data_IF_641191159342
#
_entry.id   IF_641191159342
#
_cell.length_a   1.000
_cell.length_b   1.000
_cell.length_c   1.000
_cell.angle_alpha   90.00
_cell.angle_beta   90.00
_cell.angle_gamma   90.00
#
_symmetry.space_group_name_H-M   'P 1'
#
loop_
_entity.id
_entity.type
_entity.pdbx_description
1 polymer ?
#
# COMPACT_ATOMS: atom_id res chain seq x y z
N UNK A 1 -2.85 -25.44 31.14
CA UNK A 1 -2.59 -26.84 30.47
C UNK A 1 -1.88 -26.38 29.37
N UNK A 2 -0.37 -27.04 29.36
CA UNK A 2 0.58 -26.87 28.40
C UNK A 2 0.58 -27.69 27.42
N UNK A 3 0.78 -27.23 25.79
CA UNK A 3 0.08 -28.08 25.08
C UNK A 3 1.46 -28.77 24.32
N UNK A 4 1.65 -29.19 22.94
CA UNK A 4 2.82 -30.10 22.08
C UNK A 4 2.71 -28.50 21.48
N UNK A 5 4.04 -28.35 20.84
CA UNK A 5 5.18 -27.44 20.20
C UNK A 5 4.17 -26.28 20.34
N UNK A 6 4.54 -25.70 21.05
CA UNK A 6 4.18 -24.55 21.35
C UNK A 6 5.74 -23.30 21.18
N UNK A 7 5.13 -22.22 20.74
CA UNK A 7 6.41 -21.37 20.73
C UNK A 7 7.27 -21.07 21.47
N UNK A 8 8.51 -20.68 22.26
CA UNK A 8 9.14 -20.44 23.17
C UNK A 8 9.97 -19.12 22.93
N UNK A 9 9.68 -17.72 23.50
CA UNK A 9 10.25 -16.37 23.25
C UNK A 9 11.21 -16.21 24.52
N UNK A 10 12.49 -15.89 24.39
CA UNK A 10 13.43 -15.56 25.37
C UNK A 10 13.58 -14.22 25.55
N UNK A 11 12.66 -13.40 26.14
CA UNK A 11 12.62 -12.24 25.77
C UNK A 11 14.27 -10.88 27.12
N UNK A 12 14.77 -10.11 26.16
CA UNK A 12 16.08 -9.73 26.70
C UNK A 12 17.09 -10.93 26.82
N UNK A 13 17.23 -11.59 25.86
CA UNK A 13 18.30 -12.70 25.83
C UNK A 13 18.76 -12.70 24.14
N UNK A 14 20.12 -12.04 23.90
CA UNK A 14 20.27 -12.19 22.36
C UNK A 14 20.56 -13.51 21.70
N UNK A 15 19.40 -13.54 21.20
CA UNK A 15 19.09 -15.35 20.40
C UNK A 15 20.10 -15.34 19.03
N UNK A 16 20.89 -16.15 19.10
CA UNK A 16 21.88 -16.37 18.34
C UNK A 16 21.54 -17.60 16.99
N UNK A 17 20.49 -17.75 16.82
CA UNK A 17 19.41 -18.39 15.65
C UNK A 17 20.21 -16.71 14.37
N UNK A 18 20.33 -17.83 13.26
CA UNK A 18 20.20 -17.10 11.75
C UNK A 18 19.30 -16.46 11.27
N UNK A 19 19.23 -15.75 10.79
CA UNK A 19 18.05 -14.88 10.13
C UNK A 19 17.75 -15.68 9.14
N UNK A 20 18.01 -16.32 7.88
CA UNK A 20 17.51 -17.22 7.43
C UNK A 20 17.68 -18.78 7.33
N UNK A 21 17.16 -19.39 8.00
CA UNK A 21 17.73 -21.46 8.43
C UNK A 21 17.60 -21.77 6.68
N UNK A 22 17.88 -22.99 6.58
CA UNK A 22 17.73 -23.60 5.47
C UNK A 22 16.93 -23.95 4.97
N UNK A 23 16.07 -24.17 6.19
CA UNK A 23 14.46 -24.30 5.60
C UNK A 23 13.56 -23.21 5.04
N UNK A 24 13.88 -22.10 5.97
CA UNK A 24 13.65 -20.67 4.85
C UNK A 24 14.03 -20.45 3.47
N UNK A 25 15.32 -21.06 3.84
CA UNK A 25 15.59 -20.59 1.83
C UNK A 25 14.80 -21.77 1.40
N UNK A 26 14.42 -23.09 1.61
CA UNK A 26 13.82 -23.79 0.97
C UNK A 26 12.39 -22.81 0.06
N UNK A 27 11.33 -22.41 1.51
CA UNK A 27 10.11 -21.66 1.12
C UNK A 27 10.42 -20.87 0.88
N UNK A 28 11.66 -19.26 0.53
CA UNK A 28 11.91 -18.50 -0.10
C UNK A 28 11.54 -18.86 -1.89
N UNK A 29 12.34 -19.92 -2.25
CA UNK A 29 12.98 -20.33 -3.55
C UNK A 29 11.77 -21.09 -4.10
N UNK A 30 10.77 -21.73 -3.87
CA UNK A 30 9.63 -22.26 -3.61
C UNK A 30 8.71 -21.21 -3.95
N UNK A 31 8.27 -19.99 -2.94
CA UNK A 31 7.73 -18.68 -3.03
C UNK A 31 7.89 -18.11 -4.66
N UNK A 32 9.47 -17.65 -5.06
CA UNK A 32 9.76 -17.38 -6.51
C UNK A 32 9.24 -18.20 -7.57
N UNK A 33 9.21 -19.63 -7.45
CA UNK A 33 8.74 -20.45 -7.75
C UNK A 33 7.61 -20.84 -8.07
N UNK A 34 6.85 -20.27 -7.19
CA UNK A 34 5.14 -20.04 -7.39
C UNK A 34 5.05 -18.73 -7.69
N UNK A 35 5.96 -17.63 -8.24
CA UNK A 35 5.64 -16.64 -8.43
C UNK A 35 5.10 -15.54 -7.16
N UNK A 36 4.67 -15.87 -6.22
CA UNK A 36 4.31 -15.16 -4.87
C UNK A 36 4.51 -13.94 -5.05
N UNK A 37 4.11 -12.76 -4.69
CA UNK A 37 4.01 -11.19 -4.82
C UNK A 37 4.30 -10.06 -4.04
N UNK A 38 4.85 -10.88 -2.91
CA UNK A 38 4.97 -10.62 -1.47
C UNK A 38 5.57 -11.62 -0.68
N UNK A 39 6.61 -11.26 0.72
CA UNK A 39 7.00 -12.14 1.45
C UNK A 39 7.24 -11.49 2.55
N UNK A 40 6.41 -12.01 3.68
CA UNK A 40 6.58 -11.13 4.69
C UNK A 40 7.76 -12.54 5.84
N UNK A 41 9.10 -11.27 6.28
CA UNK A 41 10.30 -12.08 6.63
C UNK A 41 10.14 -11.87 7.98
N UNK A 42 9.79 -13.09 8.68
CA UNK A 42 10.04 -13.17 10.23
C UNK A 42 11.12 -12.77 10.90
N UNK A 43 11.34 -12.35 12.26
CA UNK A 43 11.78 -12.16 13.28
C UNK A 43 13.19 -11.28 12.89
N UNK A 44 13.06 -10.10 12.03
CA UNK A 44 13.87 -8.93 11.39
C UNK A 44 14.19 -8.57 12.06
N UNK A 45 15.97 -8.04 12.55
CA UNK A 45 16.32 -7.89 13.08
C UNK A 45 17.21 -6.96 12.77
N UNK A 46 17.52 -6.49 11.55
CA UNK A 46 18.32 -5.74 10.77
C UNK A 46 18.40 -5.99 9.38
N UNK A 47 18.98 -4.82 9.16
CA UNK A 47 18.91 -4.17 7.28
C UNK A 47 19.56 -5.62 6.72
N UNK A 48 20.38 -5.69 7.26
CA UNK A 48 21.47 -7.15 6.42
C UNK A 48 20.37 -8.60 6.12
N UNK A 49 19.55 -9.15 7.17
CA UNK A 49 18.72 -10.12 7.16
C UNK A 49 17.89 -10.05 5.89
N UNK A 50 17.32 -9.05 5.34
CA UNK A 50 16.43 -8.22 4.44
C UNK A 50 17.14 -8.13 3.26
N UNK A 51 18.86 -7.62 3.28
CA UNK A 51 19.61 -7.89 1.93
C UNK A 51 19.88 -9.20 1.78
N UNK A 52 19.94 -10.56 2.52
CA UNK A 52 20.14 -11.65 2.47
C UNK A 52 18.81 -12.54 1.95
N UNK A 53 17.95 -11.64 2.20
CA UNK A 53 16.70 -12.53 1.15
C UNK A 53 17.14 -11.72 -0.35
N UNK A 54 16.96 -10.97 -0.45
CA UNK A 54 17.06 -10.33 -1.55
C UNK A 54 17.97 -11.31 -2.13
N UNK A 55 19.10 -11.51 -1.68
CA UNK A 55 20.42 -11.73 -2.68
C UNK A 55 20.16 -12.92 -2.84
N UNK A 56 19.28 -14.45 -1.91
CA UNK A 56 19.18 -15.60 -2.03
C UNK A 56 17.58 -15.27 -3.08
N UNK A 57 16.83 -14.84 -3.06
CA UNK A 57 15.69 -14.35 -3.82
C UNK A 57 16.44 -14.51 -5.52
N UNK A 58 17.28 -13.76 -5.56
CA UNK A 58 18.17 -13.38 -6.61
C UNK A 58 17.33 -12.64 -7.85
N UNK A 59 17.59 -12.63 -9.08
CA UNK A 59 17.05 -12.26 -9.98
C UNK A 59 15.72 -12.21 -10.60
N UNK A 60 15.26 -13.59 -10.33
CA UNK A 60 14.20 -14.10 -10.44
C UNK A 60 12.84 -13.64 -9.56
N UNK A 61 13.45 -13.70 -8.53
CA UNK A 61 12.87 -12.81 -7.14
C UNK A 61 12.62 -11.25 -7.16
N UNK A 62 13.73 -10.52 -7.67
CA UNK A 62 13.81 -8.94 -7.78
C UNK A 62 12.83 -8.37 -7.57
N UNK A 63 11.98 -8.96 -8.24
CA UNK A 63 9.89 -8.07 -8.08
C UNK A 63 9.15 -8.56 -7.08
N UNK A 64 9.44 -8.76 -6.06
CA UNK A 64 8.84 -9.97 -4.74
C UNK A 64 9.23 -8.69 -3.62
N UNK A 65 8.28 -7.88 -3.75
CA UNK A 65 8.26 -7.01 -1.90
C UNK A 65 8.64 -7.84 -0.46
N UNK A 66 9.79 -7.34 -0.03
CA UNK A 66 10.04 -7.84 1.43
C UNK A 66 9.25 -7.10 2.19
N UNK A 67 8.57 -7.75 3.35
CA UNK A 67 8.12 -6.89 4.09
C UNK A 67 8.49 -7.32 5.72
N UNK A 68 9.46 -6.72 6.03
CA UNK A 68 9.64 -7.06 7.37
C UNK A 68 8.90 -6.80 8.50
N UNK A 69 9.04 -8.09 9.48
CA UNK A 69 8.11 -8.36 10.72
C UNK A 69 8.91 -7.85 11.77
N UNK A 70 8.08 -7.13 12.84
CA UNK A 70 9.15 -6.54 13.68
C UNK A 70 8.74 -6.93 15.05
N UNK A 71 9.22 -7.90 15.38
CA UNK A 71 8.56 -9.01 16.39
C UNK A 71 9.77 -9.39 17.52
N UNK A 72 10.84 -8.23 17.73
CA UNK A 72 11.34 -8.08 18.89
C UNK A 72 12.41 -6.89 19.24
N UNK A 73 12.59 -7.06 20.13
CA UNK A 73 13.26 -5.35 20.24
C UNK A 73 14.78 -4.88 19.76
N UNK A 74 15.33 -5.68 19.13
CA UNK A 74 16.67 -5.47 18.09
C UNK A 74 15.91 -4.65 16.77
N UNK A 75 14.54 -5.32 16.48
CA UNK A 75 13.92 -4.77 15.18
C UNK A 75 13.79 -3.43 15.39
N UNK A 76 13.11 -3.35 16.76
CA UNK A 76 12.78 -2.01 16.92
C UNK A 76 14.01 -0.96 17.12
N UNK A 77 14.88 -1.25 17.63
CA UNK A 77 15.95 -0.75 17.88
C UNK A 77 16.96 -0.15 16.77
N UNK A 78 16.78 -0.80 15.07
CA UNK A 78 17.02 -1.11 14.07
C UNK A 78 16.62 -0.15 12.80
N UNK A 79 15.19 -0.14 13.56
CA UNK A 79 14.20 -0.03 12.69
C UNK A 79 14.01 1.00 11.37
N UNK A 80 15.04 1.76 11.88
CA UNK A 80 15.27 2.86 10.56
C UNK A 80 16.23 2.38 9.36
N UNK A 81 17.20 1.41 9.79
CA UNK A 81 18.09 0.83 8.56
C UNK A 81 17.12 -0.42 8.09
N UNK A 82 16.30 -0.90 9.30
CA UNK A 82 15.81 -2.06 8.80
C UNK A 82 14.36 -1.30 7.30
N UNK A 83 14.08 -0.15 7.84
CA UNK A 83 12.70 0.20 6.87
C UNK A 83 13.52 0.78 5.56
N UNK A 84 14.97 1.33 5.66
CA UNK A 84 15.38 1.69 4.65
C UNK A 84 15.97 0.34 3.33
N UNK A 85 15.98 -0.46 4.15
CA UNK A 85 16.15 -1.96 3.07
C UNK A 85 15.12 -2.73 2.60
N UNK A 86 13.57 -2.54 3.62
CA UNK A 86 12.61 -3.38 3.38
C UNK A 86 11.96 -2.80 2.34
N UNK A 87 11.00 -3.21 1.54
CA UNK A 87 9.78 -3.05 1.05
C UNK A 87 8.65 -2.29 1.66
N UNK A 88 8.36 -2.99 2.59
CA UNK A 88 7.55 -2.12 3.82
C UNK A 88 8.05 -3.45 5.02
N UNK A 89 7.14 -2.62 6.34
CA UNK A 89 6.76 -3.53 7.29
C UNK A 89 5.94 -3.74 7.77
N UNK A 90 5.64 -4.77 8.91
CA UNK A 90 4.67 -5.72 9.12
C UNK A 90 4.65 -5.01 10.99
N UNK A 91 4.13 -4.46 11.48
CA UNK A 91 3.94 -4.23 12.71
C UNK A 91 3.02 -5.98 13.90
N UNK A 92 4.30 -6.57 13.73
CA UNK A 92 3.70 -8.09 14.34
C UNK A 92 3.41 -8.17 15.68
N UNK A 93 2.23 -7.53 16.16
CA UNK A 93 2.03 -7.48 17.24
C UNK A 93 1.78 -8.63 18.50
N UNK A 94 1.96 -10.11 17.89
CA UNK A 94 1.54 -10.88 18.77
C UNK A 94 3.12 -11.50 19.56
N UNK A 95 3.73 -11.73 18.48
CA UNK A 95 5.29 -12.41 18.99
C UNK A 95 6.02 -11.04 19.43
N UNK A 96 5.71 -9.39 19.18
CA UNK A 96 6.22 -8.62 20.12
C UNK A 96 5.32 -8.63 21.00
N UNK A 97 4.42 -8.39 21.84
CA UNK A 97 3.73 -8.27 22.83
C UNK A 97 4.28 -9.31 23.29
N UNK A 98 5.19 -10.13 23.28
CA UNK A 98 5.82 -11.12 24.25
C UNK A 98 7.32 -10.45 24.54
N UNK A 99 7.67 -9.81 23.58
CA UNK A 99 9.12 -9.50 23.26
C UNK A 99 9.66 -8.28 24.51
N UNK A 100 8.48 -7.54 24.43
CA UNK A 100 8.25 -6.39 25.10
C UNK A 100 7.27 -5.88 25.82
N UNK A 101 7.14 -5.13 26.56
CA UNK A 101 6.37 -4.94 27.71
C UNK A 101 4.58 -4.76 27.18
N UNK A 102 3.49 -5.09 27.17
CA UNK A 102 2.99 -5.41 26.53
C UNK A 102 1.73 -3.87 26.45
N UNK A 103 2.15 -2.88 27.19
CA UNK A 103 1.72 -1.45 27.58
C UNK A 103 2.91 -0.74 26.58
N UNK A 104 3.87 -0.91 25.99
CA UNK A 104 4.37 -0.40 24.86
C UNK A 104 4.60 -0.62 23.77
N UNK A 105 3.68 -1.90 23.43
CA UNK A 105 3.08 -2.34 22.17
C UNK A 105 2.38 -1.28 21.28
N UNK A 106 1.69 -0.31 21.72
CA UNK A 106 0.87 0.82 20.90
C UNK A 106 1.64 1.67 20.73
N UNK A 107 3.39 2.26 21.31
CA UNK A 107 4.24 3.28 21.10
C UNK A 107 4.74 2.78 19.95
N UNK A 108 5.16 1.74 19.93
CA UNK A 108 5.94 0.81 18.73
C UNK A 108 5.38 0.69 18.03
N UNK A 109 3.79 0.58 17.77
CA UNK A 109 2.88 0.59 16.54
C UNK A 109 3.32 1.60 15.83
N UNK A 110 2.52 3.03 16.55
CA UNK A 110 2.72 4.28 16.58
C UNK A 110 3.85 5.09 15.91
N UNK A 111 5.26 4.09 16.02
CA UNK A 111 6.08 4.60 16.33
C UNK A 111 6.30 4.15 14.54
N UNK A 112 6.45 2.88 14.42
CA UNK A 112 6.69 2.36 13.04
C UNK A 112 5.49 2.55 11.75
N UNK A 113 4.41 2.95 12.25
CA UNK A 113 3.12 3.67 10.76
C UNK A 113 3.92 4.69 10.77
N UNK A 114 4.15 5.50 11.84
CA UNK A 114 4.57 7.15 11.06
C UNK A 114 6.19 7.35 10.67
N UNK A 115 6.93 6.33 11.05
CA UNK A 115 8.21 6.45 10.41
C UNK A 115 8.04 5.86 8.81
N UNK A 116 7.14 4.60 8.34
CA UNK A 116 6.81 3.99 7.24
C UNK A 116 6.19 5.13 6.41
N UNK A 117 5.28 5.69 6.93
CA UNK A 117 4.35 6.91 6.12
C UNK A 117 5.35 8.00 5.93
N UNK A 118 6.42 8.50 6.55
CA UNK A 118 7.07 9.10 6.54
C UNK A 118 8.25 9.24 5.19
N UNK A 119 8.94 8.26 5.12
CA UNK A 119 9.39 7.37 4.14
C UNK A 119 8.68 7.09 2.77
N UNK A 120 7.42 6.92 3.21
CA UNK A 120 6.46 6.31 1.95
C UNK A 120 6.58 4.64 1.58
N UNK A 121 6.81 3.77 2.77
CA UNK A 121 6.65 2.46 2.78
C UNK A 121 5.29 1.88 3.04
N UNK A 122 4.99 1.05 2.55
CA UNK A 122 3.63 0.43 3.16
C UNK A 122 3.84 -0.38 4.57
N UNK A 123 2.97 0.32 5.15
CA UNK A 123 2.90 -0.67 6.95
C UNK A 123 1.61 -1.19 7.06
N UNK A 124 1.73 -2.79 7.89
CA UNK A 124 0.59 -3.92 8.23
C UNK A 124 0.62 -3.83 9.59
N UNK A 125 -0.70 -3.42 10.12
CA UNK A 125 -0.99 -3.66 11.34
C UNK A 125 -1.72 -5.25 11.80
N UNK A 126 -1.07 -5.93 12.09
CA UNK A 126 -1.07 -7.04 11.99
C UNK A 126 -1.63 -7.88 13.80
N UNK A 127 -1.84 -9.23 13.66
CA UNK A 127 -2.75 -10.21 14.86
C UNK A 127 -3.42 -9.59 15.66
N UNK A 128 -4.71 -10.49 15.94
CA UNK A 128 -5.62 -10.36 16.95
C UNK A 128 -6.14 -8.82 16.77
N UNK A 129 -6.42 -8.25 15.72
CA UNK A 129 -7.00 -7.31 15.47
C UNK A 129 -8.81 -7.89 15.23
N UNK A 130 -8.76 -8.95 15.29
CA UNK A 130 -10.70 -9.38 15.89
C UNK A 130 -11.10 -10.68 15.81
N UNK A 131 -9.55 -10.77 17.15
CA UNK A 131 -9.06 -12.53 17.60
C UNK A 131 -10.73 -13.02 18.07
N UNK A 132 -11.86 -12.79 18.88
CA UNK A 132 -13.08 -12.94 19.62
C UNK A 132 -13.68 -13.21 18.36
N UNK A 133 -14.02 -12.57 17.10
CA UNK A 133 -14.65 -13.41 16.15
C UNK A 133 -13.86 -14.46 15.27
N UNK A 134 -13.13 -15.29 16.07
CA UNK A 134 -12.55 -16.76 15.71
C UNK A 134 -13.97 -17.75 16.24
N UNK A 135 -14.26 -17.05 17.40
CA UNK A 135 -15.43 -17.93 18.12
C UNK A 135 -16.61 -17.36 18.09
N UNK A 136 -17.16 -15.76 17.82
CA UNK A 136 -18.27 -15.01 17.89
C UNK A 136 -18.78 -14.81 16.44
N UNK A 137 -19.67 -14.20 16.36
CA UNK A 137 -19.99 -13.31 14.78
C UNK A 137 -20.03 -12.11 14.98
N UNK A 138 -19.69 -11.20 16.47
CA UNK A 138 -19.28 -10.04 16.46
C UNK A 138 -17.86 -9.69 17.07
N UNK A 139 -17.50 -8.88 17.11
CA UNK A 139 -15.99 -8.43 17.57
C UNK A 139 -16.47 -7.76 18.96
N UNK A 140 -15.58 -7.48 19.57
CA UNK A 140 -15.33 -6.70 21.08
C UNK A 140 -15.14 -4.88 20.67
N UNK A 141 -15.81 -4.35 21.47
CA UNK A 141 -15.15 -2.72 21.29
C UNK A 141 -14.06 -2.45 21.41
N UNK A 142 -13.21 -3.30 22.66
CA UNK A 142 -11.97 -2.95 21.72
C UNK A 142 -11.27 -3.33 21.00
N UNK A 143 -11.51 -4.38 20.07
CA UNK A 143 -11.40 -4.91 18.58
C UNK A 143 -11.59 -3.87 17.80
N UNK A 144 -12.90 -3.59 17.59
CA UNK A 144 -13.79 -2.76 16.44
C UNK A 144 -12.24 -1.34 16.99
N UNK A 145 -11.99 -0.69 18.13
CA UNK A 145 -11.41 0.30 18.49
C UNK A 145 -10.28 0.29 17.79
N UNK A 146 -9.45 -0.77 18.10
CA UNK A 146 -8.01 -1.31 17.67
C UNK A 146 -7.88 -1.16 16.03
N UNK A 147 -8.55 -2.07 15.24
CA UNK A 147 -9.17 -1.62 13.64
C UNK A 147 -9.09 -0.62 13.60
N UNK A 148 -9.89 0.54 14.15
CA UNK A 148 -10.20 1.67 13.60
C UNK A 148 -9.24 2.53 14.13
N UNK A 149 -8.24 2.64 15.10
CA UNK A 149 -6.87 3.33 15.70
C UNK A 149 -5.71 2.70 14.99
N UNK A 150 -5.44 1.94 13.91
CA UNK A 150 -4.46 1.75 13.23
C UNK A 150 -4.60 2.27 12.18
N UNK A 151 -6.13 2.14 11.46
CA UNK A 151 -5.88 3.02 9.87
C UNK A 151 -5.80 4.64 10.51
N UNK A 152 -6.47 5.23 11.82
CA UNK A 152 -5.85 6.07 12.22
C UNK A 152 -4.11 6.98 12.06
N UNK A 153 -3.49 6.09 12.86
CA UNK A 153 -2.93 6.25 13.00
C UNK A 153 -1.93 6.19 11.20
N UNK A 154 -2.63 5.26 10.66
CA UNK A 154 -2.21 5.46 9.10
C UNK A 154 -1.48 3.90 8.15
N UNK A 155 -2.00 3.12 9.07
CA UNK A 155 -1.71 1.93 8.40
C UNK A 155 -1.73 2.06 7.04
N UNK A 156 -1.35 1.20 6.09
CA UNK A 156 -1.91 1.02 5.04
C UNK A 156 -2.32 -0.20 4.81
N UNK A 157 -2.18 -1.37 5.47
CA UNK A 157 -2.75 -2.40 5.43
C UNK A 157 -3.29 -3.12 7.55
N UNK A 158 -4.84 -3.51 7.46
CA UNK A 158 -4.86 -4.27 8.67
C UNK A 158 -5.30 -5.85 7.81
N UNK A 159 -4.51 -6.37 9.25
CA UNK A 159 -4.37 -8.37 8.71
C UNK A 159 -4.91 -9.45 9.67
N UNK A 160 -5.87 -10.01 9.28
CA UNK A 160 -6.39 -11.09 10.00
C UNK A 160 -5.55 -12.19 9.96
N UNK A 161 -5.72 -13.04 11.15
CA UNK A 161 -4.72 -13.93 11.39
C UNK A 161 -5.88 -15.71 11.65
N UNK A 162 -5.95 -15.62 12.86
CA UNK A 162 -6.60 -17.06 12.84
C UNK A 162 -7.92 -16.82 13.23
N UNK A 163 -8.50 -15.70 13.01
CA UNK A 163 -9.66 -15.26 12.44
C UNK A 163 -10.54 -15.83 11.05
N UNK A 164 -9.14 -15.64 10.28
CA UNK A 164 -9.88 -16.05 8.84
C UNK A 164 -9.28 -17.61 8.55
N UNK A 165 -8.29 -17.76 9.02
CA UNK A 165 -7.69 -18.89 8.73
C UNK A 165 -8.37 -20.61 9.59
N UNK A 166 -9.03 -20.33 10.40
CA UNK A 166 -9.61 -21.17 11.44
C UNK A 166 -10.79 -20.77 11.97
N UNK A 167 -11.36 -19.69 12.30
CA UNK A 167 -12.64 -19.13 12.54
C UNK A 167 -13.45 -19.56 11.70
N UNK A 168 -14.82 -19.20 12.93
CA UNK A 168 -16.10 -19.76 12.13
C UNK A 168 -16.43 -18.74 11.51
N UNK A 169 -15.96 -17.55 11.61
CA UNK A 169 -17.07 -16.16 10.94
C UNK A 169 -16.17 -15.55 10.10
N UNK A 170 -15.51 -16.49 9.32
CA UNK A 170 -14.30 -15.60 8.04
C UNK A 170 -14.86 -14.40 7.34
N UNK A 171 -15.98 -14.99 6.74
CA UNK A 171 -16.90 -13.73 5.91
C UNK A 171 -17.24 -12.78 6.95
N UNK A 172 -17.52 -12.66 7.83
CA UNK A 172 -18.25 -11.85 8.60
C UNK A 172 -17.28 -11.03 9.28
N UNK A 173 -15.73 -11.51 9.69
CA UNK A 173 -14.82 -11.10 10.77
C UNK A 173 -14.18 -9.76 9.27
N UNK A 174 -13.82 -10.43 8.07
CA UNK A 174 -13.80 -9.68 6.80
C UNK A 174 -14.25 -8.42 6.44
N UNK A 175 -16.19 -8.62 6.64
CA UNK A 175 -16.91 -7.25 5.99
C UNK A 175 -17.19 -6.51 7.21
N UNK A 176 -16.51 -7.25 8.69
CA UNK A 176 -16.53 -5.97 10.11
C UNK A 176 -15.35 -5.58 9.71
N UNK A 177 -13.99 -5.84 9.66
CA UNK A 177 -13.26 -4.83 9.56
C UNK A 177 -13.02 -4.04 8.17
N UNK A 178 -13.77 -4.82 7.06
CA UNK A 178 -13.89 -3.62 6.17
C UNK A 178 -14.80 -2.59 6.20
N UNK A 179 -15.67 -2.59 6.83
CA UNK A 179 -16.66 -1.32 7.25
C UNK A 179 -15.86 -0.16 8.33
N UNK A 180 -15.41 -0.98 9.46
CA UNK A 180 -14.55 -0.11 10.50
C UNK A 180 -13.36 0.86 9.67
N UNK A 181 -12.29 0.07 8.82
CA UNK A 181 -11.63 1.08 8.03
C UNK A 181 -12.23 1.93 7.30
N UNK A 182 -13.32 1.92 6.72
CA UNK A 182 -14.32 2.72 5.79
C UNK A 182 -14.62 4.04 6.81
N UNK A 183 -14.96 3.74 8.23
CA UNK A 183 -15.12 4.63 8.98
C UNK A 183 -14.05 5.59 9.62
N UNK A 184 -13.37 4.65 9.65
CA UNK A 184 -11.86 4.87 10.23
C UNK A 184 -11.36 6.12 9.21
N UNK A 185 -11.19 5.65 8.19
CA UNK A 185 -10.73 6.70 7.01
C UNK A 185 -11.74 8.00 6.71
N UNK A 186 -13.19 7.76 6.77
CA UNK A 186 -13.82 9.35 6.71
C UNK A 186 -13.47 10.28 7.73
N UNK A 187 -13.13 9.60 9.34
CA UNK A 187 -12.47 10.35 10.43
C UNK A 187 -11.39 10.97 10.11
N UNK A 188 -10.26 10.79 9.19
CA UNK A 188 -8.86 11.33 9.24
C UNK A 188 -9.33 12.58 8.71
N UNK A 189 -8.07 13.42 9.63
CA UNK A 189 -8.22 15.21 9.15
C UNK A 189 -7.19 15.13 8.24
N UNK A 190 -7.80 14.49 6.70
CA UNK A 190 -6.80 14.60 5.60
C UNK A 190 -5.97 15.80 5.11
N UNK A 191 -6.69 17.22 5.54
CA UNK A 191 -5.86 18.41 4.99
C UNK A 191 -4.67 18.26 5.76
N UNK A 192 -4.64 18.04 6.88
CA UNK A 192 -3.69 18.32 8.11
C UNK A 192 -2.54 17.39 7.87
N UNK A 193 -3.07 16.27 7.67
CA UNK A 193 -2.14 14.79 7.07
C UNK A 193 -1.30 15.14 6.20
N UNK A 194 -2.23 15.51 5.07
CA UNK A 194 -1.40 16.27 4.01
C UNK A 194 -0.03 16.93 3.88
N UNK A 195 -0.20 18.52 4.89
CA UNK A 195 0.73 19.26 5.46
C UNK A 195 2.14 18.70 5.61
N UNK A 196 1.47 17.88 6.50
CA UNK A 196 2.39 17.53 8.13
C UNK A 196 3.83 16.19 6.75
N UNK A 197 2.82 15.48 6.01
CA UNK A 197 3.98 14.63 5.34
C UNK A 197 4.75 15.39 4.25
N UNK A 198 3.78 16.49 3.61
CA UNK A 198 4.69 17.20 2.49
C UNK A 198 5.82 17.96 3.34
N UNK A 199 5.50 18.38 4.55
CA UNK A 199 6.62 19.41 5.17
C UNK A 199 7.66 18.43 5.75
N UNK A 200 7.47 17.30 5.59
CA UNK A 200 8.97 16.45 6.05
C UNK A 200 9.84 15.90 4.63
N UNK A 201 9.14 16.32 3.50
CA UNK A 201 9.69 15.44 2.27
C UNK A 201 11.37 16.70 2.16
N UNK A 202 12.35 16.28 1.95
CA UNK A 202 13.70 17.45 1.57
C UNK A 202 13.44 17.76 0.34
N UNK A 203 13.42 18.87 -0.70
CA UNK A 203 13.44 19.39 -1.73
C UNK A 203 15.47 19.02 -2.11
N UNK A 204 15.67 18.69 -3.51
CA UNK A 204 14.92 18.67 -4.87
C UNK A 204 14.27 17.02 -4.70
N UNK A 205 13.12 16.83 -4.90
CA UNK A 205 12.58 15.79 -5.58
C UNK A 205 12.13 15.23 -7.18
N UNK A 206 12.07 13.88 -7.56
CA UNK A 206 11.91 13.62 -8.83
C UNK A 206 10.62 13.87 -9.15
N UNK A 207 10.52 14.46 -10.56
CA UNK A 207 9.02 15.10 -11.15
C UNK A 207 7.71 14.22 -10.52
N UNK A 208 8.35 12.92 -10.99
CA UNK A 208 6.94 11.84 -10.65
C UNK A 208 6.01 11.90 -9.35
N UNK A 209 7.73 12.25 -8.06
CA UNK A 209 7.04 13.18 -7.09
C UNK A 209 6.53 14.23 -6.52
N UNK A 210 7.34 14.85 -7.21
CA UNK A 210 6.24 16.12 -7.56
C UNK A 210 5.53 16.13 -8.07
N UNK A 211 4.84 15.39 -9.02
CA UNK A 211 3.07 15.20 -9.94
C UNK A 211 2.55 14.68 -8.56
N UNK A 212 2.68 13.96 -7.70
CA UNK A 212 2.30 13.27 -6.67
C UNK A 212 1.61 13.92 -5.61
N UNK A 213 2.45 14.96 -5.57
CA UNK A 213 2.16 15.70 -4.21
C UNK A 213 1.04 17.16 -4.67
N UNK A 214 1.42 17.55 -6.29
CA UNK A 214 0.20 18.78 -6.75
C UNK A 214 -0.34 17.89 -7.12
N UNK A 215 -0.85 16.54 -7.34
CA UNK A 215 -2.38 15.94 -7.71
C UNK A 215 -3.24 15.57 -6.45
N UNK A 216 -2.49 15.31 -5.24
CA UNK A 216 -3.51 15.59 -4.42
C UNK A 216 -3.66 16.71 -3.25
N UNK A 217 -2.90 17.72 -4.01
CA UNK A 217 -3.44 19.30 -3.72
C UNK A 217 -4.19 19.18 -4.28
N UNK A 218 -4.08 19.16 -6.08
CA UNK A 218 -5.08 19.36 -6.57
C UNK A 218 -6.86 18.77 -6.17
N UNK A 219 -6.52 17.80 -5.89
CA UNK A 219 -7.68 16.77 -5.66
C UNK A 219 -8.52 17.50 -4.26
N UNK A 220 -7.69 17.74 -3.10
CA UNK A 220 -8.35 18.85 -2.06
C UNK A 220 -9.26 20.04 -2.76
N UNK A 221 -8.62 20.52 -3.80
CA UNK A 221 -8.93 21.62 -3.83
C UNK A 221 -10.15 21.35 -4.76
N UNK A 222 -9.97 20.99 -6.11
CA UNK A 222 -11.39 20.37 -6.74
C UNK A 222 -12.44 19.48 -5.98
N UNK A 223 -12.15 19.03 -4.93
CA UNK A 223 -13.09 17.75 -4.21
C UNK A 223 -13.14 16.75 -5.26
N UNK A 224 -11.73 16.17 -5.71
CA UNK A 224 -11.67 15.26 -7.04
C UNK A 224 -12.30 13.74 -6.38
N UNK A 225 -13.54 13.30 -6.79
CA UNK A 225 -13.86 11.64 -6.83
C UNK A 225 -12.69 11.18 -7.10
N UNK A 226 -12.06 11.05 -7.74
CA UNK A 226 -10.90 10.08 -7.96
C UNK A 226 -9.49 10.84 -8.47
N UNK A 227 -8.05 9.97 -8.41
CA UNK A 227 -7.26 10.07 -9.28
C UNK A 227 -6.89 8.99 -9.89
N UNK A 228 -7.06 9.03 -10.97
CA UNK A 228 -6.66 8.13 -12.56
C UNK A 228 -4.86 8.03 -12.34
N UNK A 229 -4.59 6.81 -12.71
CA UNK A 229 -3.19 7.17 -12.48
C UNK A 229 -2.68 6.11 -13.43
N UNK A 230 -1.77 6.30 -14.55
CA UNK A 230 -1.29 5.38 -15.68
C UNK A 230 -0.02 4.87 -15.21
N UNK A 231 0.08 3.80 -14.63
CA UNK A 231 1.20 2.86 -14.06
C UNK A 231 1.97 1.66 -14.70
N UNK A 232 2.97 1.68 -14.64
CA UNK A 232 3.77 0.16 -15.36
C UNK A 232 4.60 -0.24 -14.16
N UNK A 233 5.30 0.65 -12.91
CA UNK A 233 6.36 0.18 -11.90
C UNK A 233 5.19 0.12 -10.44
N UNK A 234 4.15 0.30 -10.77
CA UNK A 234 3.88 0.89 -9.10
C UNK A 234 4.18 2.51 -8.76
N UNK A 235 5.05 2.72 -9.05
CA UNK A 235 6.07 3.42 -8.30
C UNK A 235 5.23 5.36 -7.99
N UNK A 236 4.28 5.58 -9.17
CA UNK A 236 3.96 6.76 -9.65
C UNK A 236 2.64 6.20 -8.27
N UNK A 237 1.93 5.83 -8.13
CA UNK A 237 0.50 5.17 -7.57
C UNK A 237 1.16 5.20 -5.90
N UNK A 238 2.14 4.63 -5.78
CA UNK A 238 3.16 4.23 -4.38
C UNK A 238 2.96 6.15 -4.42
N UNK A 239 3.66 7.01 -4.78
CA UNK A 239 4.08 8.35 -4.45
C UNK A 239 2.71 9.10 -4.16
N UNK A 240 1.77 8.82 -5.09
CA UNK A 240 0.22 9.61 -4.59
C UNK A 240 -0.42 8.76 -3.43
N UNK A 241 -0.56 8.05 -3.49
CA UNK A 241 -0.34 6.89 -2.19
C UNK A 241 -0.26 7.31 -0.85
N UNK A 242 1.26 7.80 -1.04
CA UNK A 242 2.08 8.64 0.48
C UNK A 242 1.56 9.67 1.26
N UNK A 243 0.81 10.19 0.21
CA UNK A 243 0.32 11.59 0.16
C UNK A 243 -1.09 11.79 0.90
N UNK A 244 -1.58 10.54 1.05
CA UNK A 244 -3.09 10.34 1.87
C UNK A 244 -4.52 10.98 1.18
N UNK A 245 -4.14 11.01 -0.06
CA UNK A 245 -5.56 11.74 -0.81
C UNK A 245 -6.87 11.11 -0.36
N UNK A 246 -7.69 11.90 0.12
CA UNK A 246 -9.44 11.34 0.34
C UNK A 246 -9.79 10.27 -0.09
N UNK A 247 -9.81 10.81 -2.16
CA UNK A 247 -10.41 10.03 -3.22
C UNK A 247 -9.38 9.02 -3.20
N UNK A 248 -10.37 7.90 -3.76
CA UNK A 248 -9.56 6.56 -4.27
C UNK A 248 -8.54 7.09 -5.87
N UNK A 249 -7.56 6.05 -5.92
CA UNK A 249 -6.19 6.40 -6.57
C UNK A 249 -6.66 4.97 -7.86
N UNK A 250 -6.97 5.26 -8.92
CA UNK A 250 -7.59 4.36 -9.72
C UNK A 250 -6.06 3.93 -10.65
N UNK A 251 -5.53 2.92 -10.34
CA UNK A 251 -4.43 2.87 -10.87
C UNK A 251 -4.02 1.91 -11.98
N UNK A 252 -3.94 2.59 -13.53
CA UNK A 252 -3.88 1.38 -14.51
C UNK A 252 -2.91 0.97 -15.00
N UNK A 253 -2.78 -0.20 -14.76
CA UNK A 253 -1.72 -1.42 -15.02
C UNK A 253 -1.51 -1.73 -16.20
N UNK A 254 -0.42 -2.27 -17.34
CA UNK A 254 -0.20 -3.45 -17.97
C UNK A 254 0.06 -5.13 -17.60
N UNK A 255 0.75 -4.89 -15.60
CA UNK A 255 1.19 -5.70 -15.23
C UNK A 255 0.32 -6.51 -14.15
N UNK A 256 0.45 -7.52 -14.16
CA UNK A 256 -0.74 -8.32 -13.33
C UNK A 256 0.25 -8.50 -11.81
N UNK A 257 1.76 -8.70 -12.05
CA UNK A 257 2.01 -8.62 -10.67
C UNK A 257 1.70 -7.32 -9.77
N UNK A 258 2.34 -5.96 -10.65
CA UNK A 258 2.35 -5.05 -10.28
C UNK A 258 0.63 -4.50 -9.29
N UNK A 259 -0.31 -4.89 -10.50
CA UNK A 259 -1.74 -4.78 -9.90
C UNK A 259 -2.28 -5.43 -8.62
N UNK A 260 -1.57 -6.82 -8.62
CA UNK A 260 -1.66 -7.25 -7.28
C UNK A 260 -0.63 -6.78 -5.68
N UNK A 261 0.33 -6.32 -6.20
CA UNK A 261 1.44 -5.86 -5.20
C UNK A 261 0.85 -4.39 -5.10
N UNK A 262 0.18 -3.41 -5.74
CA UNK A 262 -0.31 -2.21 -5.04
C UNK A 262 -1.53 -2.30 -4.10
N UNK A 263 -1.88 -3.53 -3.88
CA UNK A 263 -3.08 -3.23 -2.71
C UNK A 263 -2.32 -3.47 -1.43
N UNK A 264 -0.78 -3.38 -0.86
CA UNK A 264 -0.35 -3.11 -0.03
C UNK A 264 -0.67 -0.93 0.19
N UNK A 265 -0.70 -0.68 -0.63
CA UNK A 265 -0.60 0.95 -0.47
C UNK A 265 -2.21 1.29 -0.55
N UNK A 266 -2.41 2.39 0.56
CA UNK A 266 -3.66 2.74 1.01
C UNK A 266 -4.44 3.57 -0.01
N UNK A 267 -5.39 2.88 -0.36
CA UNK A 267 -5.93 4.17 -0.89
C UNK A 267 -6.32 3.68 -2.67
N UNK A 268 -5.10 2.99 -2.61
CA UNK A 268 -5.18 2.47 -4.14
C UNK A 268 -6.29 1.21 -4.88
N UNK A 269 -6.83 1.68 -6.23
CA UNK A 269 -7.35 0.78 -6.51
C UNK A 269 -7.18 0.19 -7.95
N UNK A 270 -6.11 -1.01 -8.23
CA UNK A 270 -5.59 -1.59 -9.15
C UNK A 270 -6.28 -2.20 -10.33
N UNK A 271 -6.39 -2.00 -11.60
CA UNK A 271 -7.26 -2.61 -12.82
C UNK A 271 -5.97 -2.73 -13.87
N UNK A 272 -6.06 -4.11 -13.82
CA UNK A 272 -5.49 -4.81 -15.04
C UNK A 272 -6.26 -4.12 -16.35
N UNK A 273 -4.85 -3.51 -17.09
CA UNK A 273 -5.27 -3.66 -18.43
C UNK A 273 -4.84 -4.54 -19.75
N UNK A 274 -5.82 -4.99 -20.49
CA UNK A 274 -5.30 -6.04 -21.32
C UNK A 274 -5.19 -5.78 -22.45
N UNK A 275 -5.77 -4.34 -22.73
CA UNK A 275 -5.93 -3.83 -24.44
C UNK A 275 -4.34 -3.87 -24.86
N UNK A 276 -4.01 -3.70 -26.44
CA UNK A 276 -3.19 -3.73 -26.90
C UNK A 276 -2.35 -2.78 -26.64
N UNK A 277 -0.76 -2.45 -27.49
CA UNK A 277 -0.19 -0.96 -27.27
C UNK A 277 -0.15 -0.21 -28.46
N UNK A 278 -1.07 0.98 -28.10
CA UNK A 278 -1.01 1.23 -29.32
C UNK A 278 -0.02 2.11 -29.81
N UNK A 279 0.47 2.19 -31.52
CA UNK A 279 1.85 2.60 -31.90
C UNK A 279 1.82 4.15 -31.69
N UNK A 280 0.75 4.98 -31.58
CA UNK A 280 0.62 6.73 -30.81
C UNK A 280 0.48 6.41 -29.34
N UNK A 281 1.47 6.83 -28.69
CA UNK A 281 1.70 6.86 -26.90
C UNK A 281 0.51 7.77 -26.77
N UNK A 282 -0.20 9.03 -26.92
CA UNK A 282 -0.69 9.51 -26.59
C UNK A 282 -2.66 8.85 -27.06
N UNK A 283 -2.44 8.25 -27.99
CA UNK A 283 -3.51 7.57 -28.15
C UNK A 283 -3.31 6.21 -27.17
N UNK A 284 -2.39 5.45 -26.84
CA UNK A 284 -2.17 4.53 -25.45
C UNK A 284 -2.38 4.72 -24.32
N UNK A 285 -1.83 6.05 -23.91
CA UNK A 285 -2.10 6.66 -22.65
C UNK A 285 -3.89 7.18 -22.52
N UNK A 286 -4.42 7.70 -23.85
CA UNK A 286 -6.04 7.88 -23.55
C UNK A 286 -6.74 6.89 -23.73
N UNK A 287 -6.40 5.98 -24.06
CA UNK A 287 -7.01 4.40 -24.06
C UNK A 287 -7.32 3.69 -22.90
N UNK A 288 -5.91 3.76 -21.88
CA UNK A 288 -5.77 3.47 -20.46
C UNK A 288 -6.51 4.07 -19.40
N UNK A 289 -6.32 5.26 -19.86
CA UNK A 289 -7.58 6.72 -18.81
C UNK A 289 -8.33 6.45 -19.06
N UNK A 290 -9.64 6.59 -20.69
CA UNK A 290 -10.94 5.74 -20.22
C UNK A 290 -11.22 4.20 -20.06
N UNK A 291 -10.54 3.80 -20.10
CA UNK A 291 -10.54 2.61 -19.43
C UNK A 291 -10.71 2.71 -17.59
N UNK A 292 -9.27 3.36 -16.62
CA UNK A 292 -9.64 3.73 -16.11
C UNK A 292 -11.07 4.77 -15.81
N UNK A 293 -11.21 5.30 -16.65
CA UNK A 293 -13.11 6.07 -16.37
C UNK A 293 -14.18 4.81 -16.17
N UNK A 294 -13.87 4.11 -16.79
CA UNK A 294 -14.96 3.27 -17.35
C UNK A 294 -14.94 2.42 -16.09
N UNK A 295 -14.08 1.37 -15.56
CA UNK A 295 -13.70 1.54 -13.91
C UNK A 295 -14.04 1.68 -13.08
N UNK A 296 -14.20 3.05 -12.89
CA UNK A 296 -14.44 4.27 -11.77
C UNK A 296 -15.85 4.01 -11.77
N UNK A 297 -16.62 4.51 -12.74
CA UNK A 297 -17.95 4.30 -13.25
C UNK A 297 -18.67 2.96 -12.86
N UNK A 298 -18.15 2.03 -13.10
CA UNK A 298 -19.05 0.58 -13.07
C UNK A 298 -19.06 0.04 -11.47
N UNK A 299 -17.49 0.65 -11.01
CA UNK A 299 -17.88 0.49 -9.65
C UNK A 299 -18.44 1.97 -8.86
N UNK A 300 -18.71 2.41 -9.36
CA UNK A 300 -19.27 3.71 -8.45
C UNK A 300 -18.78 4.95 -7.96
N UNK A 301 -17.13 4.91 -8.44
CA UNK A 301 -16.61 5.79 -7.32
C UNK A 301 -16.81 6.99 -7.87
N UNK A 302 -17.63 7.38 -9.20
CA UNK A 302 -17.83 9.08 -9.31
C UNK A 302 -18.79 8.39 -10.27
N UNK A 303 -19.10 9.69 -10.99
CA UNK A 303 -20.14 9.85 -11.61
C UNK A 303 -20.02 10.63 -12.93
N UNK A 304 -20.44 11.06 -14.17
CA UNK A 304 -20.62 11.95 -14.86
C UNK A 304 -20.88 13.20 -14.85
N UNK A 305 -19.78 13.91 -14.81
CA UNK A 305 -19.71 15.90 -14.08
C UNK A 305 -18.65 15.92 -12.90
N UNK A 306 -18.29 14.50 -12.10
CA UNK A 306 -17.71 14.79 -11.19
C UNK A 306 -16.15 15.17 -11.63
N UNK A 307 -15.77 16.15 -10.96
CA UNK A 307 -14.36 16.33 -10.88
C UNK A 307 -13.28 15.21 -10.95
N UNK A 308 -12.25 15.06 -11.74
CA UNK A 308 -11.45 13.88 -11.65
C UNK A 308 -10.24 14.42 -11.71
N UNK A 309 -8.67 13.74 -11.43
CA UNK A 309 -7.23 14.30 -11.61
C UNK A 309 -6.70 12.76 -12.61
N UNK A 310 -6.06 13.28 -13.76
CA UNK A 310 -5.50 12.47 -14.14
C UNK A 310 -3.85 12.40 -13.90
N UNK A 311 -3.03 11.19 -13.60
CA UNK A 311 -1.54 11.80 -13.59
C UNK A 311 -0.90 10.33 -14.46
N UNK A 312 0.01 10.91 -15.28
CA UNK A 312 -0.06 9.48 -16.21
C UNK A 312 1.41 10.83 -16.91
N UNK A 313 1.93 9.89 -17.72
CA UNK A 313 3.69 10.40 -18.09
C UNK A 313 3.49 10.89 -20.00
N UNK A 314 4.41 11.83 -20.42
CA UNK A 314 4.14 12.28 -21.45
C UNK A 314 4.94 11.58 -22.33
N UNK A 315 5.80 10.49 -21.82
CA UNK A 315 6.70 9.90 -22.86
C UNK A 315 6.58 8.25 -22.68
N UNK A 316 7.36 7.91 -24.04
CA UNK A 316 7.32 6.46 -23.52
C UNK A 316 8.28 6.12 -23.04
N UNK A 317 8.63 5.16 -21.60
CA UNK A 317 9.01 4.46 -20.77
C UNK A 317 8.42 4.18 -19.30
N UNK A 318 9.06 4.00 -18.44
CA UNK A 318 8.61 3.98 -16.59
C UNK A 318 9.73 4.59 -16.40
N UNK A 319 8.21 5.04 -15.41
CA UNK A 319 9.27 6.43 -14.13
C UNK A 319 9.43 7.83 -14.55
N UNK A 320 8.38 8.08 -15.85
CA UNK A 320 8.35 9.58 -16.71
C UNK A 320 7.13 10.48 -16.30
N UNK A 321 6.42 9.81 -15.11
CA UNK A 321 5.15 10.70 -14.62
C UNK A 321 5.21 11.96 -14.63
N UNK A 322 4.84 12.99 -15.31
CA UNK A 322 5.41 14.21 -15.23
C UNK A 322 4.09 15.44 -15.22
N UNK A 323 2.95 14.62 -15.46
CA UNK A 323 1.99 15.03 -15.95
C UNK A 323 0.31 14.87 -15.41
N UNK A 324 -0.20 16.55 -14.91
CA UNK A 324 -1.71 16.15 -14.15
C UNK A 324 -2.36 16.81 -14.85
N UNK A 325 -3.39 16.44 -15.59
CA UNK A 325 -4.68 17.13 -15.68
C UNK A 325 -6.01 17.45 -15.04
N UNK A 326 -6.47 18.08 -14.80
CA UNK A 326 -8.03 18.24 -13.84
C UNK A 326 -9.11 18.39 -15.03
N UNK A 327 -9.74 17.88 -14.93
CA UNK A 327 -11.15 17.66 -15.66
C UNK A 327 -12.40 16.83 -15.03
N UNK A 328 -13.34 16.89 -15.37
CA UNK A 328 -14.43 16.57 -14.97
C UNK A 328 -15.08 14.89 -15.70
N UNK A 329 -15.28 14.07 -15.27
CA UNK A 329 -15.49 12.75 -15.64
C UNK A 329 -16.86 12.84 -16.98
N UNK A 330 -16.27 12.43 -18.53
CA UNK A 330 -17.29 13.02 -19.63
C UNK A 330 -18.50 12.32 -19.29
N UNK A 331 -19.54 12.81 -20.29
CA UNK A 331 -21.24 11.88 -20.79
C UNK A 331 -20.61 10.98 -21.50
N UNK A 332 -19.82 11.22 -22.30
CA UNK A 332 -19.22 10.04 -23.62
C UNK A 332 -17.99 9.78 -23.35
N UNK A 333 -17.26 8.74 -23.51
CA UNK A 333 -15.52 8.47 -23.70
C UNK A 333 -15.28 9.07 -24.72
N UNK A 334 -15.97 8.79 -26.31
CA UNK A 334 -15.86 8.77 -27.48
C UNK A 334 -15.19 10.37 -27.46
N UNK A 335 -15.44 11.32 -27.05
CA UNK A 335 -15.38 12.57 -27.09
C UNK A 335 -14.13 13.08 -25.64
N UNK A 336 -13.91 11.93 -25.18
CA UNK A 336 -12.39 12.45 -24.02
C UNK A 336 -11.19 11.93 -25.24
N UNK A 337 -10.76 13.61 -25.52
CA UNK A 337 -9.23 13.39 -26.22
C UNK A 337 -8.32 13.85 -25.31
N UNK A 338 -6.88 13.45 -25.01
CA UNK A 338 -5.74 14.46 -25.17
C UNK A 338 -5.51 15.80 -25.98
N UNK A 339 -5.65 16.11 -26.08
CA UNK A 339 -5.72 17.53 -27.00
C UNK A 339 -4.11 17.60 -26.96
N UNK A 340 -3.60 17.42 -28.02
CA UNK A 340 -2.03 18.07 -28.52
C UNK A 340 -2.52 19.95 -28.39
N UNK A 341 -1.45 20.48 -27.56
CA UNK A 341 -1.60 21.82 -27.39
C UNK A 341 -0.85 22.85 -28.74
N UNK A 342 -1.11 22.02 -29.80
CA UNK A 342 -1.07 22.94 -31.19
C UNK A 342 -2.01 22.62 -32.51
N UNK A 343 -3.14 22.50 -32.09
CA UNK A 343 -4.38 22.98 -32.86
C UNK A 343 -5.45 23.90 -32.25
N UNK A 344 -4.92 25.17 -31.82
CA UNK A 344 -5.14 26.91 -31.80
C UNK A 344 -4.55 27.51 -32.82
N UNK A 345 -4.55 27.47 -33.94
CA UNK A 345 -3.93 28.75 -34.55
C UNK A 345 -4.56 28.00 -36.52
N UNK A 346 -5.85 27.83 -36.66
CA UNK A 346 -6.15 28.48 -38.39
C UNK A 346 -7.68 28.35 -38.16
N UNK A 347 -8.24 28.88 -37.54
CA UNK A 347 -9.74 29.77 -37.64
C UNK A 347 -9.28 30.86 -38.00
N UNK A 348 -9.47 31.51 -38.63
CA UNK A 348 -8.92 33.10 -39.06
C UNK A 348 -9.88 33.26 -40.36
#
# INVERSE_FOLDING_TARGET
MLGSKKGVNLPGVPVDLPSISEKDKKDLLFGVEQGVDIIFASFIRDAQAIRDIKNLIGEAGKNIYIIAKIENHQGIENLDTIIDAADGVMVARGDLGIEIPTEKVFIAQKAMIAKCNRVGKPVICATQMLESMIKAPRPTRAESTDVANAILDGADCVMLSGETAKGSYPMQCVKTMANICREAEAAIWHKQLFVDLVGMVKPPVSPSHSIAIAAVKASVKVLAAAIINITETGKSAHYISKYRPRCPIIAVTRHLKVARQLHLFRGIRPFYYAGEIEQDWLVDIETRIKFGIQCGLKLKYFTVGDPIIIASGWGLGSGLTNTIMITTCPETLDGFHLIRGHTLAAAA
#
